data_IF_008229206077
#
_entry.id   IF_008229206077
#
_cell.length_a   1.000
_cell.length_b   1.000
_cell.length_c   1.000
_cell.angle_alpha   90.00
_cell.angle_beta   90.00
_cell.angle_gamma   90.00
#
_symmetry.space_group_name_H-M   'P 1'
#
loop_
_entity.id
_entity.type
_entity.pdbx_description
1 polymer ?
#
# COMPACT_ATOMS: atom_id res chain seq x y z
N UNK A 1 11.54 -58.07 35.65
CA UNK A 1 12.06 -57.26 34.47
C UNK A 1 10.71 -56.24 34.20
N UNK A 2 10.22 -55.23 34.98
CA UNK A 2 9.28 -54.46 34.52
C UNK A 2 9.84 -52.73 34.29
N UNK A 3 10.47 -52.50 34.42
CA UNK A 3 11.02 -50.79 33.91
C UNK A 3 11.53 -50.31 33.20
N UNK A 4 10.76 -50.34 31.55
CA UNK A 4 10.78 -49.57 30.30
C UNK A 4 10.09 -48.41 30.08
N UNK A 5 8.48 -48.96 30.25
CA UNK A 5 7.33 -48.21 29.62
C UNK A 5 6.20 -47.23 30.04
N UNK A 6 7.15 -46.31 30.91
CA UNK A 6 7.19 -45.14 32.00
C UNK A 6 7.19 -43.65 31.06
N UNK A 7 8.98 -44.08 30.55
CA UNK A 7 9.79 -42.92 29.78
C UNK A 7 8.90 -42.07 28.80
N UNK A 8 8.29 -43.49 27.41
CA UNK A 8 7.63 -43.37 26.44
C UNK A 8 6.36 -42.04 26.29
N UNK A 9 5.94 -41.97 27.54
CA UNK A 9 4.33 -41.15 27.51
C UNK A 9 4.56 -39.90 28.09
N UNK A 10 5.73 -39.53 28.48
CA UNK A 10 5.64 -37.89 29.18
C UNK A 10 5.98 -37.38 27.68
N UNK A 11 6.96 -37.92 27.16
CA UNK A 11 7.54 -37.59 25.94
C UNK A 11 6.74 -36.83 24.96
N UNK A 12 5.36 -37.69 24.60
CA UNK A 12 4.01 -38.01 23.53
C UNK A 12 3.49 -36.17 24.04
N UNK A 13 3.31 -36.03 25.46
CA UNK A 13 2.66 -34.77 25.80
C UNK A 13 2.84 -33.84 25.49
N UNK A 14 4.43 -33.37 25.79
CA UNK A 14 5.16 -32.57 25.63
C UNK A 14 5.22 -31.61 23.98
N UNK A 15 5.17 -32.90 23.26
CA UNK A 15 5.08 -32.15 21.12
C UNK A 15 3.91 -31.99 20.54
N UNK A 16 2.24 -32.64 21.64
CA UNK A 16 1.12 -31.86 21.39
C UNK A 16 0.91 -30.40 21.72
N UNK A 17 1.53 -30.28 22.75
CA UNK A 17 1.70 -28.63 23.16
C UNK A 17 2.42 -27.35 22.64
N UNK A 18 2.98 -27.96 21.11
CA UNK A 18 3.86 -27.21 20.28
C UNK A 18 2.57 -27.35 18.99
N UNK A 19 1.27 -26.94 19.20
CA UNK A 19 0.45 -26.90 17.96
C UNK A 19 0.63 -24.82 18.45
N UNK A 20 1.27 -24.33 17.44
CA UNK A 20 0.88 -23.28 16.57
C UNK A 20 0.62 -22.53 17.35
N UNK A 21 1.16 -21.61 18.21
CA UNK A 21 1.06 -19.90 17.93
C UNK A 21 1.24 -19.38 16.49
N UNK A 22 0.24 -19.41 15.39
CA UNK A 22 1.11 -19.17 14.28
C UNK A 22 0.02 -17.34 14.33
N UNK A 23 0.97 -16.83 15.10
CA UNK A 23 0.95 -15.08 15.09
C UNK A 23 -0.19 -15.15 13.69
N UNK A 24 -1.01 -14.76 13.80
CA UNK A 24 -2.10 -13.88 13.00
C UNK A 24 -0.76 -12.26 13.02
N UNK A 25 -0.60 -12.67 11.81
CA UNK A 25 0.08 -10.84 11.43
C UNK A 25 -1.10 -10.39 11.02
N UNK A 26 -1.94 -9.58 11.59
CA UNK A 26 -3.10 -8.63 11.54
C UNK A 26 -2.27 -7.71 10.79
N UNK A 27 -2.02 -7.70 9.39
CA UNK A 27 -2.38 -6.32 8.96
C UNK A 27 -3.09 -5.27 9.64
N UNK A 28 -2.92 -4.42 10.23
CA UNK A 28 -3.73 -3.27 10.73
C UNK A 28 -4.25 -2.38 9.92
N UNK A 29 -5.77 -2.75 9.27
CA UNK A 29 -6.56 -1.75 8.19
C UNK A 29 -7.11 -0.96 9.00
N UNK A 30 -6.48 0.45 8.53
CA UNK A 30 -7.34 1.60 9.09
C UNK A 30 -8.09 2.38 8.21
N UNK A 31 -9.46 3.07 8.93
CA UNK A 31 -10.35 3.36 8.15
C UNK A 31 -10.35 5.02 8.03
N UNK A 32 -9.42 5.45 6.92
CA UNK A 32 -9.69 7.41 6.79
C UNK A 32 -11.32 7.54 6.49
N UNK A 33 -11.63 8.91 6.37
CA UNK A 33 -13.02 9.43 5.68
C UNK A 33 -12.06 10.47 4.44
N UNK A 34 -12.66 10.71 3.79
CA UNK A 34 -12.80 12.02 2.91
C UNK A 34 -11.53 11.43 1.94
N UNK A 35 -10.57 11.65 2.32
CA UNK A 35 -9.42 11.74 1.66
C UNK A 35 -7.56 11.07 2.32
N UNK A 36 -6.47 11.06 1.26
CA UNK A 36 -5.69 10.68 2.14
C UNK A 36 -4.31 11.48 1.28
N UNK A 37 -3.63 11.57 1.97
CA UNK A 37 -2.09 12.52 1.82
C UNK A 37 -0.95 11.27 2.22
N UNK A 38 -0.34 11.27 1.89
CA UNK A 38 1.16 10.49 1.97
C UNK A 38 2.50 10.67 1.41
N UNK A 39 3.45 11.20 1.99
CA UNK A 39 5.05 11.45 1.75
C UNK A 39 5.82 10.55 2.24
N UNK A 40 6.54 9.97 1.30
CA UNK A 40 7.86 9.02 2.13
C UNK A 40 8.27 7.75 0.85
N UNK A 41 9.09 7.06 1.39
CA UNK A 41 10.05 6.46 0.43
C UNK A 41 9.05 4.48 0.27
N UNK A 42 9.25 4.18 -0.50
CA UNK A 42 8.99 2.98 -0.85
C UNK A 42 8.31 2.47 -1.76
N UNK A 43 6.88 2.26 -1.49
CA UNK A 43 5.82 1.50 -2.83
C UNK A 43 4.71 2.25 -2.17
N UNK A 44 3.88 2.88 -2.66
CA UNK A 44 2.20 2.86 -2.10
C UNK A 44 1.63 2.80 -3.67
N UNK A 45 0.75 2.17 -3.23
CA UNK A 45 -0.48 1.46 -4.18
C UNK A 45 -1.98 1.41 -3.57
N UNK A 46 -2.80 2.20 -4.63
CA UNK A 46 -4.07 2.57 -4.29
C UNK A 46 -4.94 1.76 -5.75
N UNK A 47 -5.67 1.08 -4.68
CA UNK A 47 -7.39 0.53 -5.81
C UNK A 47 -8.10 1.40 -5.37
N UNK A 48 -8.77 2.24 -6.10
CA UNK A 48 -10.05 3.36 -5.53
C UNK A 48 -10.42 3.94 -6.58
N UNK A 49 -11.72 4.75 -6.55
CA UNK A 49 -12.68 5.69 -7.24
C UNK A 49 -12.72 7.05 -6.58
N UNK A 50 -12.09 8.27 -7.40
CA UNK A 50 -11.71 9.59 -7.42
C UNK A 50 -11.33 10.12 -7.92
N UNK A 51 -10.19 10.55 -7.19
CA UNK A 51 -8.82 11.62 -8.04
C UNK A 51 -7.93 11.17 -7.12
N UNK A 52 -6.62 11.19 -7.78
CA UNK A 52 -5.17 11.01 -7.43
C UNK A 52 -4.29 12.24 -8.17
N UNK A 53 -3.71 12.67 -6.79
CA UNK A 53 -2.90 14.53 -7.16
C UNK A 53 -1.36 13.49 -7.08
N UNK A 54 -0.32 13.45 -7.89
CA UNK A 54 0.85 13.03 -7.36
C UNK A 54 1.80 14.06 -7.51
N UNK A 55 2.47 14.38 -6.82
CA UNK A 55 3.84 15.31 -6.82
C UNK A 55 4.99 14.61 -7.05
N UNK A 56 5.28 14.65 -8.75
CA UNK A 56 6.51 13.56 -9.14
C UNK A 56 7.60 14.47 -8.48
N UNK A 57 8.51 14.01 -8.35
CA UNK A 57 10.06 14.86 -7.87
C UNK A 57 11.15 14.50 -8.57
N UNK A 58 10.89 13.90 -9.64
CA UNK A 58 12.17 13.46 -11.28
C UNK A 58 12.79 12.04 -10.42
N UNK A 59 12.46 11.41 -9.66
CA UNK A 59 13.33 9.93 -8.78
C UNK A 59 11.94 9.37 -9.05
N UNK A 60 11.69 7.73 -9.49
CA UNK A 60 10.86 6.98 -9.31
C UNK A 60 9.90 6.61 -10.66
N UNK A 61 8.68 6.34 -10.17
CA UNK A 61 8.15 5.54 -10.89
C UNK A 61 6.59 5.68 -11.18
N UNK A 62 5.69 6.04 -11.64
CA UNK A 62 4.24 6.09 -11.67
C UNK A 62 3.88 5.34 -12.58
N UNK A 63 2.89 3.96 -12.08
CA UNK A 63 1.72 3.13 -13.11
C UNK A 63 0.28 3.43 -12.63
N UNK A 64 -0.41 3.45 -14.03
CA UNK A 64 -1.95 4.12 -13.60
C UNK A 64 -2.36 3.10 -14.37
N UNK A 65 -3.52 2.26 -14.28
CA UNK A 65 -4.29 1.69 -15.02
C UNK A 65 -6.07 1.87 -14.40
N UNK A 66 -7.01 1.71 -15.51
CA UNK A 66 -8.20 1.79 -15.55
C UNK A 66 -8.48 3.83 -14.95
N UNK A 67 -7.42 4.24 -15.13
CA UNK A 67 -8.15 5.79 -15.01
C UNK A 67 -8.64 6.58 -16.51
N UNK A 68 -9.96 7.19 -16.06
CA UNK A 68 -10.57 7.39 -17.39
C UNK A 68 -10.00 8.80 -18.09
N UNK A 69 -9.65 9.76 -16.87
CA UNK A 69 -8.85 10.90 -17.09
C UNK A 69 -7.35 10.76 -16.62
N UNK A 70 -6.02 11.38 -17.35
CA UNK A 70 -4.56 11.58 -16.87
C UNK A 70 -4.39 12.77 -17.29
N UNK A 71 -3.81 13.63 -16.41
CA UNK A 71 -3.55 15.22 -16.91
C UNK A 71 -1.94 15.37 -16.57
N UNK A 72 -1.05 15.52 -16.90
CA UNK A 72 0.31 15.77 -16.42
C UNK A 72 0.87 16.98 -17.01
N UNK A 73 1.33 17.88 -16.26
CA UNK A 73 2.43 19.15 -16.11
C UNK A 73 3.69 18.77 -15.76
N UNK A 74 4.52 18.69 -16.08
CA UNK A 74 5.88 18.71 -16.20
C UNK A 74 7.03 17.81 -16.67
N UNK A 75 8.29 17.29 -16.32
CA UNK A 75 9.38 17.25 -17.25
C UNK A 75 9.17 15.23 -16.61
N UNK A 76 9.37 14.43 -17.51
CA UNK A 76 9.99 12.95 -17.39
C UNK A 76 9.51 11.99 -19.21
N UNK A 77 9.38 10.96 -18.22
CA UNK A 77 9.27 9.86 -19.52
C UNK A 77 7.86 9.03 -19.47
N UNK A 78 6.59 9.40 -20.06
CA UNK A 78 5.73 8.78 -20.22
C UNK A 78 5.73 7.99 -21.22
N UNK A 79 5.26 6.88 -20.91
CA UNK A 79 4.98 5.43 -22.06
C UNK A 79 3.62 4.69 -21.59
N UNK A 80 3.03 4.47 -22.91
CA UNK A 80 1.27 3.72 -22.80
C UNK A 80 2.28 2.16 -22.24
N UNK A 81 1.25 1.21 -21.78
CA UNK A 81 1.58 -0.39 -21.16
C UNK A 81 1.13 -1.22 -22.36
N UNK A 82 1.10 -1.99 -22.19
CA UNK A 82 0.26 -3.26 -22.43
C UNK A 82 -1.21 -3.41 -21.93
N UNK A 83 -2.12 -3.85 -22.25
CA UNK A 83 -3.17 -3.74 -21.29
C UNK A 83 -3.38 -2.10 -20.60
N UNK A 84 -3.82 -1.22 -21.34
CA UNK A 84 -4.04 0.28 -21.40
C UNK A 84 -3.22 0.65 -19.85
N UNK A 85 -2.45 0.10 -19.58
CA UNK A 85 -1.97 0.83 -18.34
C UNK A 85 -1.02 2.67 -19.08
N UNK A 86 -0.56 3.28 -18.24
CA UNK A 86 0.64 4.17 -18.33
C UNK A 86 1.73 4.28 -17.20
N UNK A 87 2.72 4.50 -17.99
CA UNK A 87 3.75 4.39 -16.50
C UNK A 87 4.19 6.18 -16.76
N UNK A 88 4.68 6.75 -16.21
CA UNK A 88 5.84 7.86 -15.55
C UNK A 88 6.65 7.41 -15.04
N UNK A 89 8.09 8.09 -15.21
CA UNK A 89 9.35 7.40 -15.00
C UNK A 89 10.57 9.12 -15.01
N UNK A 90 10.76 8.52 -13.85
CA UNK A 90 11.64 10.37 -13.52
C UNK A 90 10.69 11.63 -13.46
N UNK A 91 9.76 11.62 -13.20
CA UNK A 91 8.69 12.40 -13.71
C UNK A 91 9.02 13.37 -12.76
N UNK A 92 8.60 15.09 -12.73
CA UNK A 92 8.90 16.05 -12.25
C UNK A 92 8.11 17.25 -12.58
N UNK A 93 7.18 17.16 -11.48
CA UNK A 93 5.83 17.83 -11.81
C UNK A 93 4.43 17.08 -11.13
N UNK A 94 3.27 17.48 -11.89
CA UNK A 94 2.08 16.91 -11.47
C UNK A 94 1.00 16.28 -12.44
N UNK A 95 0.83 15.05 -12.05
CA UNK A 95 0.02 13.97 -12.29
C UNK A 95 -1.42 14.09 -11.63
N UNK A 96 -2.59 14.38 -12.46
CA UNK A 96 -3.58 13.98 -11.82
C UNK A 96 -4.37 13.25 -12.78
N UNK A 97 -4.72 12.31 -11.58
CA UNK A 97 -5.76 11.06 -12.06
C UNK A 97 -7.47 10.68 -11.52
N UNK A 98 -8.18 10.72 -12.46
CA UNK A 98 -9.92 10.66 -12.27
C UNK A 98 -10.51 9.19 -13.16
N UNK A 99 -10.92 8.40 -11.87
CA UNK A 99 -11.69 7.53 -12.42
C UNK A 99 -12.62 6.59 -11.50
N UNK A 100 -13.24 5.36 -12.31
CA UNK A 100 -13.60 4.43 -11.59
C UNK A 100 -12.62 3.17 -11.07
N UNK A 101 -12.59 2.50 -10.04
CA UNK A 101 -11.91 1.56 -9.84
C UNK A 101 -10.66 1.25 -10.66
N UNK A 102 -9.92 2.56 -10.74
CA UNK A 102 -8.46 3.08 -11.12
C UNK A 102 -7.08 2.27 -9.77
N UNK A 103 -5.90 1.77 -10.66
CA UNK A 103 -4.78 1.67 -9.68
C UNK A 103 -3.72 2.24 -10.21
N UNK A 104 -3.16 2.84 -9.09
CA UNK A 104 -2.22 4.05 -9.05
C UNK A 104 -1.25 3.39 -8.38
N UNK A 105 0.06 2.85 -8.88
CA UNK A 105 0.81 2.77 -8.09
C UNK A 105 2.40 3.43 -8.44
N UNK A 106 2.78 3.72 -7.05
CA UNK A 106 3.97 4.66 -6.63
C UNK A 106 5.11 4.13 -6.18
N UNK A 107 6.19 3.98 -7.44
CA UNK A 107 7.73 3.49 -6.35
C UNK A 107 8.70 4.15 -6.20
N UNK A 108 9.51 4.74 -5.41
CA UNK A 108 10.90 5.68 -5.64
C UNK A 108 10.93 5.96 -4.09
N UNK A 109 11.98 7.32 -3.93
CA UNK A 109 12.34 7.79 -2.63
C UNK A 109 12.12 8.76 -2.20
N UNK A 110 10.78 9.11 -2.88
CA UNK A 110 10.18 10.31 -2.86
C UNK A 110 8.93 10.42 -2.89
N UNK A 111 7.83 9.93 -2.59
CA UNK A 111 6.64 9.70 -2.96
C UNK A 111 6.03 10.64 -2.26
N UNK A 112 5.00 11.20 -2.79
CA UNK A 112 3.96 12.32 -2.35
C UNK A 112 2.64 12.41 -3.29
N UNK A 113 1.71 12.38 -2.45
CA UNK A 113 0.30 12.13 -3.22
C UNK A 113 -0.58 12.37 -2.38
N UNK A 114 -1.81 13.02 -2.75
CA UNK A 114 -3.48 13.42 -2.01
C UNK A 114 -4.45 12.66 -3.04
N UNK A 115 -5.12 11.53 -2.51
CA UNK A 115 -6.32 10.96 -3.21
C UNK A 115 -7.30 11.33 -2.88
N UNK A 116 -8.14 11.60 -3.10
CA UNK A 116 -9.99 11.88 -2.54
C UNK A 116 -10.70 10.94 -3.16
N UNK A 117 -11.62 10.79 -2.49
CA UNK A 117 -12.94 9.22 -2.92
C UNK A 117 -13.03 8.41 -2.30
N UNK A 118 -12.74 7.00 -2.81
CA UNK A 118 -13.28 5.92 -1.96
C UNK A 118 -12.57 5.12 -2.22
N UNK A 119 -11.82 4.10 -1.55
CA UNK A 119 -11.00 2.85 -1.54
C UNK A 119 -10.22 2.13 -1.00
N UNK A 120 -8.70 1.40 -1.02
CA UNK A 120 -7.89 1.55 -0.63
C UNK A 120 -6.67 1.91 -1.40
N UNK A 121 -5.86 1.84 -0.04
CA UNK A 121 -4.34 2.49 -0.38
C UNK A 121 -3.21 1.06 0.08
N UNK A 122 -2.01 0.63 0.09
CA UNK A 122 -1.33 -0.12 0.97
C UNK A 122 0.11 0.24 0.59
N UNK A 123 0.32 1.24 1.46
CA UNK A 123 1.89 1.85 1.66
C UNK A 123 2.94 0.86 2.72
N UNK A 124 4.32 0.59 2.16
CA UNK A 124 5.35 -0.29 2.29
C UNK A 124 6.48 0.92 2.26
N UNK A 125 7.37 1.07 3.15
CA UNK A 125 8.58 1.45 2.84
C UNK A 125 8.62 2.17 4.32
N UNK A 126 8.73 4.01 3.99
CA UNK A 126 8.99 4.87 5.20
C UNK A 126 8.44 5.68 4.99
N UNK A 127 7.84 6.36 5.69
CA UNK A 127 6.82 7.59 5.37
C UNK A 127 5.67 8.04 6.50
N UNK A 128 5.31 9.08 6.20
CA UNK A 128 4.27 9.81 6.94
C UNK A 128 2.83 9.86 6.02
N UNK A 129 1.54 9.19 6.23
CA UNK A 129 -0.10 9.80 6.28
C UNK A 129 -0.29 10.22 7.46
N UNK A 130 -1.47 11.05 6.14
CA UNK A 130 -3.00 11.34 6.84
C UNK A 130 -3.90 11.52 6.00
N UNK A 131 -4.90 11.64 6.95
CA UNK A 131 -6.62 11.31 6.70
C UNK A 131 -7.34 12.36 7.50
N UNK A 132 -8.63 12.59 7.68
CA UNK A 132 -9.97 13.68 7.89
C UNK A 132 -9.55 13.41 9.04
N UNK A 133 -9.43 12.23 9.62
CA UNK A 133 -9.53 11.78 11.66
C UNK A 133 -7.76 10.89 12.18
N UNK A 134 -7.23 10.35 11.00
CA UNK A 134 -6.30 9.69 11.38
C UNK A 134 -4.52 10.49 10.68
N UNK A 135 -3.67 10.12 11.11
CA UNK A 135 -2.25 10.17 10.61
C UNK A 135 -1.39 9.22 11.64
N UNK A 136 -0.52 9.09 10.71
CA UNK A 136 1.31 8.43 11.58
C UNK A 136 1.77 7.85 10.35
N UNK A 137 3.09 7.45 10.93
CA UNK A 137 4.14 6.58 9.91
C UNK A 137 3.67 5.26 9.22
N UNK A 138 4.13 4.71 8.39
CA UNK A 138 4.18 3.68 7.77
C UNK A 138 5.35 3.35 7.77
N UNK A 139 5.74 2.26 7.53
CA UNK A 139 7.19 1.21 7.92
C UNK A 139 7.12 -0.04 6.74
N UNK A 140 8.12 -0.58 6.84
CA UNK A 140 8.39 -1.96 6.30
C UNK A 140 7.73 -3.19 6.10
N UNK A 141 6.73 -3.50 7.53
CA UNK A 141 5.85 -3.99 7.15
C UNK A 141 4.50 -3.99 6.51
N UNK A 142 4.50 -2.56 6.49
CA UNK A 142 3.20 -2.05 5.39
C UNK A 142 2.59 -1.41 6.33
N UNK A 143 1.41 -0.86 5.68
CA UNK A 143 0.23 -0.39 6.19
C UNK A 143 -1.48 -0.16 5.33
N UNK A 144 -2.30 -0.84 5.65
CA UNK A 144 -3.37 -0.68 4.42
C UNK A 144 -4.59 0.62 5.30
N UNK A 145 -5.05 1.13 4.36
CA UNK A 145 -5.72 1.97 4.76
C UNK A 145 -6.91 2.19 3.64
N UNK A 146 -8.23 1.70 4.48
CA UNK A 146 -9.25 2.05 3.38
C UNK A 146 -9.68 3.44 4.00
N UNK A 147 -10.33 4.03 2.59
CA UNK A 147 -10.67 5.20 2.25
C UNK A 147 -11.98 5.35 2.11
N UNK A 148 -12.96 5.97 3.00
CA UNK A 148 -14.09 5.55 3.11
C UNK A 148 -14.72 7.47 2.08
N UNK A 149 -15.77 7.08 1.07
CA UNK A 149 -16.40 8.31 0.54
C UNK A 149 -16.96 8.68 1.64
N UNK A 150 -17.18 10.09 1.62
CA UNK A 150 -18.55 11.01 2.63
C UNK A 150 -19.66 11.39 1.67
#
# INVERSE_FOLDING_TARGET
>A
MKRSLKLFSIFSLLVVLSLTLTGLASAETIRGKGWLYAKGSGTATLRMSGEVEITGHGIGAVYIYGAEEINATGQGHRANLNGGGVVFRGYSGTITVTGEKMVVKMVGTKIEFKATGGGSAHLRGRGYYETENLRGDWNNRGLDIEVVKN
#
